data_IF_915819001973
#
_entry.id   IF_915819001973
#
_cell.length_a   1.000
_cell.length_b   1.000
_cell.length_c   1.000
_cell.angle_alpha   90.00
_cell.angle_beta   90.00
_cell.angle_gamma   90.00
#
_symmetry.space_group_name_H-M   'P 1'
#
loop_
_entity.id
_entity.type
_entity.pdbx_description
1 polymer ?
#
# COMPACT_ATOMS: atom_id res chain seq x y z
N UNK A 1 8.46 16.07 0.50
CA UNK A 1 8.58 15.98 -0.79
C UNK A 1 9.19 15.02 -1.33
N UNK A 2 9.01 13.71 -0.94
CA UNK A 2 9.65 12.41 -0.85
C UNK A 2 8.27 11.79 -1.26
N UNK A 3 6.64 11.72 -0.37
CA UNK A 3 5.85 11.48 -0.34
C UNK A 3 4.74 12.23 -1.67
N UNK A 4 5.19 13.17 -2.06
CA UNK A 4 4.51 13.99 -3.36
C UNK A 4 5.13 12.96 -4.31
N UNK A 5 6.90 12.63 -4.67
CA UNK A 5 6.81 12.07 -5.81
C UNK A 5 6.97 10.77 -5.78
N UNK A 6 6.88 9.72 -4.77
CA UNK A 6 5.89 9.03 -4.64
C UNK A 6 4.33 8.68 -5.02
N UNK A 7 3.24 9.26 -4.90
CA UNK A 7 2.35 10.14 -5.29
C UNK A 7 2.24 10.57 -6.67
N UNK A 8 3.09 10.67 -7.10
CA UNK A 8 3.72 11.03 -9.09
C UNK A 8 3.51 9.71 -9.87
N UNK A 9 4.50 9.25 -8.90
CA UNK A 9 5.16 7.91 -9.35
C UNK A 9 4.15 6.77 -9.71
N UNK A 10 3.19 6.21 -8.38
CA UNK A 10 1.96 5.69 -8.30
C UNK A 10 0.96 6.15 -9.42
N UNK A 11 0.39 7.72 -9.30
CA UNK A 11 -0.37 8.13 -10.37
C UNK A 11 -0.04 7.70 -12.34
N UNK A 12 1.26 7.67 -12.40
CA UNK A 12 2.02 8.26 -13.49
C UNK A 12 2.28 6.52 -13.86
N UNK A 13 2.29 5.85 -13.44
CA UNK A 13 2.50 4.25 -13.20
C UNK A 13 0.97 3.80 -13.55
N UNK A 14 0.20 4.05 -13.06
CA UNK A 14 -1.29 3.74 -13.72
C UNK A 14 -1.68 4.12 -15.43
N UNK A 15 -1.46 5.54 -15.51
CA UNK A 15 -1.45 6.04 -16.60
C UNK A 15 -0.69 5.60 -18.25
N UNK A 16 -0.05 4.86 -17.57
CA UNK A 16 1.05 4.45 -18.77
C UNK A 16 1.34 3.01 -18.91
N UNK A 17 0.26 2.12 -19.29
CA UNK A 17 -0.10 0.29 -19.72
C UNK A 17 1.35 0.52 -20.67
N UNK A 18 2.09 1.84 -21.11
CA UNK A 18 2.64 1.21 -22.80
C UNK A 18 4.26 1.07 -22.04
N UNK A 19 4.57 1.15 -20.57
CA UNK A 19 5.84 1.32 -20.24
C UNK A 19 6.84 -0.71 -20.51
N UNK A 20 7.54 -0.49 -21.17
CA UNK A 20 8.74 -2.01 -20.97
C UNK A 20 9.11 -2.32 -19.68
N UNK A 21 8.97 -1.84 -18.46
CA UNK A 21 9.09 -2.03 -17.35
C UNK A 21 8.19 -1.80 -16.32
N UNK A 22 8.16 -2.98 -15.03
CA UNK A 22 6.61 -3.21 -14.23
C UNK A 22 6.74 -1.96 -13.80
N UNK A 23 5.43 -1.11 -13.06
CA UNK A 23 5.33 -0.12 -12.63
C UNK A 23 5.74 0.03 -11.34
N UNK A 24 6.10 -0.76 -10.30
CA UNK A 24 6.19 -0.79 -9.35
C UNK A 24 8.24 -0.75 -9.05
N UNK A 25 8.87 -1.20 -10.58
CA UNK A 25 10.15 -1.06 -10.25
C UNK A 25 10.76 0.82 -9.63
N UNK A 26 10.14 1.51 -10.01
CA UNK A 26 10.75 2.86 -9.33
C UNK A 26 10.33 2.61 -7.87
N UNK A 27 9.41 2.09 -7.25
CA UNK A 27 8.76 2.13 -6.03
C UNK A 27 9.57 1.29 -5.12
N UNK A 28 9.84 0.14 -5.45
CA UNK A 28 11.27 -0.98 -4.72
C UNK A 28 12.02 -0.41 -4.64
N UNK A 29 12.77 0.59 -5.29
CA UNK A 29 14.18 1.03 -5.74
C UNK A 29 14.11 2.05 -5.13
N UNK A 30 12.88 3.19 -4.80
CA UNK A 30 12.81 4.29 -3.71
C UNK A 30 12.89 3.86 -2.36
N UNK A 31 12.07 2.53 -1.77
CA UNK A 31 11.97 2.07 -0.92
C UNK A 31 13.40 1.62 -0.13
N UNK A 32 13.80 0.57 -1.07
CA UNK A 32 15.28 -0.24 -0.80
C UNK A 32 16.16 1.21 0.08
N UNK A 33 15.95 2.26 -1.02
CA UNK A 33 16.77 3.49 -0.74
C UNK A 33 16.48 3.83 0.83
N UNK A 34 15.69 4.55 0.99
CA UNK A 34 14.94 4.81 1.97
C UNK A 34 15.21 3.40 3.56
N UNK A 35 14.72 2.70 3.22
CA UNK A 35 15.09 1.34 4.14
C UNK A 35 16.58 1.72 4.45
N UNK A 36 17.59 1.62 3.71
CA UNK A 36 18.53 1.36 3.36
C UNK A 36 19.55 2.65 4.73
N UNK A 37 18.59 3.60 4.60
CA UNK A 37 18.95 5.11 5.14
C UNK A 37 18.49 4.60 6.56
N UNK A 38 17.50 4.04 7.05
CA UNK A 38 16.83 4.14 8.13
C UNK A 38 17.53 3.28 9.36
N UNK A 39 17.92 1.58 8.33
CA UNK A 39 18.54 0.89 8.90
C UNK A 39 19.71 1.28 9.45
N UNK A 40 21.05 1.53 8.91
CA UNK A 40 22.04 2.29 8.87
C UNK A 40 22.07 3.57 9.64
N UNK A 41 20.97 4.17 10.49
CA UNK A 41 20.68 5.25 11.26
C UNK A 41 20.69 5.32 12.71
N UNK A 42 19.44 3.42 12.52
CA UNK A 42 19.24 2.99 13.49
C UNK A 42 19.63 1.58 14.31
N UNK A 43 20.96 1.25 13.25
CA UNK A 43 21.64 -0.43 13.52
C UNK A 43 20.71 -1.44 14.05
N UNK A 44 20.00 -1.44 12.79
CA UNK A 44 18.53 -2.18 12.70
C UNK A 44 18.44 -3.14 11.28
N UNK A 45 17.94 -4.19 10.97
CA UNK A 45 17.84 -5.06 9.91
C UNK A 45 16.10 -5.42 10.18
N UNK A 46 15.76 -5.72 8.49
CA UNK A 46 14.46 -5.91 8.12
C UNK A 46 13.96 -7.23 9.38
N UNK A 47 14.35 -8.05 9.52
CA UNK A 47 13.98 -9.06 10.48
C UNK A 47 14.13 -8.38 12.10
N UNK A 48 14.93 -7.42 12.69
CA UNK A 48 14.57 -6.84 13.69
C UNK A 48 13.14 -5.73 14.20
N UNK A 49 12.49 -5.55 13.25
CA UNK A 49 11.42 -4.56 13.36
C UNK A 49 10.23 -4.96 11.93
N UNK A 50 10.07 -6.46 11.93
CA UNK A 50 9.22 -7.03 10.98
C UNK A 50 7.60 -6.70 11.33
N UNK A 51 7.65 -7.01 13.07
CA UNK A 51 6.72 -6.80 13.67
C UNK A 51 6.00 -5.72 13.66
N UNK A 52 6.82 -4.34 13.55
CA UNK A 52 6.69 -3.04 13.82
C UNK A 52 5.71 -2.19 12.55
N UNK A 53 6.43 -3.19 11.37
CA UNK A 53 6.09 -2.98 10.17
C UNK A 53 5.13 -3.35 9.48
N UNK A 54 4.40 -4.84 10.15
CA UNK A 54 2.71 -4.85 10.18
C UNK A 54 1.83 -4.25 11.17
N UNK A 55 2.56 -3.36 12.18
CA UNK A 55 1.70 -2.77 12.82
C UNK A 55 1.20 -1.37 12.39
N UNK A 56 2.64 -0.66 12.18
CA UNK A 56 2.59 0.55 10.75
C UNK A 56 2.21 0.23 9.61
N UNK A 57 1.71 -0.61 8.41
CA UNK A 57 1.30 -0.96 8.12
C UNK A 57 -0.85 -1.39 8.17
N UNK A 58 -0.74 -1.72 9.47
CA UNK A 58 -2.28 -1.83 9.93
C UNK A 58 -2.73 -0.28 10.21
N UNK A 59 -2.24 0.50 10.62
CA UNK A 59 -1.82 1.67 11.26
C UNK A 59 -2.48 2.78 9.69
N UNK A 60 -1.57 2.82 8.82
CA UNK A 60 -1.41 3.80 7.75
C UNK A 60 -3.41 2.82 6.96
N UNK A 61 -3.62 1.76 7.07
CA UNK A 61 -4.78 1.09 6.80
C UNK A 61 -5.88 1.62 7.35
N UNK A 62 -6.00 2.12 8.38
CA UNK A 62 -6.75 2.37 9.18
C UNK A 62 -6.94 4.07 9.19
N UNK A 63 -5.91 4.96 8.79
CA UNK A 63 -6.06 5.66 8.41
C UNK A 63 -6.63 6.54 7.17
N UNK A 64 -6.05 5.55 6.06
CA UNK A 64 -6.65 5.21 4.92
C UNK A 64 -8.51 5.15 5.34
N UNK A 65 -8.84 4.20 5.62
CA UNK A 65 -10.59 3.85 5.60
C UNK A 65 -10.95 5.08 7.16
N UNK A 66 -9.95 5.65 7.53
CA UNK A 66 -10.74 6.69 8.36
C UNK A 66 -11.03 7.87 7.35
N UNK A 67 -10.29 8.36 6.43
CA UNK A 67 -10.23 9.04 5.65
C UNK A 67 -11.56 9.03 4.16
N UNK A 68 -11.25 7.66 3.56
CA UNK A 68 -12.44 7.21 2.90
C UNK A 68 -13.69 7.24 3.59
N UNK A 69 -13.90 7.10 4.83
CA UNK A 69 -15.32 6.85 5.32
C UNK A 69 -16.46 5.65 5.06
N UNK A 70 -15.79 5.35 4.34
CA UNK A 70 -16.90 4.03 3.64
C UNK A 70 -17.69 3.30 4.48
N UNK A 71 -16.63 3.28 6.13
CA UNK A 71 -17.75 1.96 7.15
C UNK A 71 -18.23 2.77 7.78
N UNK A 72 -17.95 3.68 8.29
CA UNK A 72 -18.84 4.89 9.14
C UNK A 72 -20.12 5.02 8.42
N UNK A 73 -21.50 4.18 8.92
CA UNK A 73 -22.76 4.41 8.58
C UNK A 73 -23.37 5.22 9.23
N UNK A 74 -22.82 6.01 10.30
CA UNK A 74 -23.30 7.06 11.47
C UNK A 74 -23.21 8.02 11.04
N UNK A 75 -22.30 8.63 10.14
CA UNK A 75 -21.93 9.72 9.32
C UNK A 75 -22.44 9.68 8.44
N UNK A 76 -22.64 11.25 8.09
CA UNK A 76 -23.21 11.99 6.50
C UNK A 76 -21.78 12.92 6.46
N UNK A 77 -21.08 13.24 7.22
CA UNK A 77 -19.71 13.58 6.71
C UNK A 77 -19.36 12.97 5.61
N UNK A 78 -18.83 14.02 4.29
CA UNK A 78 -17.99 13.12 3.07
C UNK A 78 -16.39 12.48 3.33
N UNK A 79 -15.91 11.44 2.59
CA UNK A 79 -14.60 11.64 2.62
C UNK A 79 -13.77 12.67 2.57
N UNK A 80 -12.47 12.64 3.15
CA UNK A 80 -11.63 13.96 3.14
C UNK A 80 -11.43 14.59 1.28
N UNK A 81 -10.46 15.34 1.25
CA UNK A 81 -10.35 15.70 -0.12
C UNK A 81 -8.90 14.48 -0.73
N UNK A 82 -9.45 14.22 -1.89
CA UNK A 82 -8.64 13.37 -2.52
C UNK A 82 -7.01 13.12 -2.40
N UNK A 83 -6.60 14.66 -1.74
CA UNK A 83 -4.70 14.31 -2.04
C UNK A 83 -4.95 13.40 -0.08
N UNK A 84 -5.25 14.00 0.50
CA UNK A 84 -5.33 13.38 1.74
C UNK A 84 -5.65 11.71 1.89
N UNK A 85 -6.75 11.59 1.00
CA UNK A 85 -6.73 10.08 0.76
C UNK A 85 -5.42 9.22 0.43
N UNK A 86 -5.13 9.83 -1.25
CA UNK A 86 -3.71 9.46 -1.37
C UNK A 86 -2.42 9.50 -0.40
N UNK A 87 -2.61 10.40 -0.12
CA UNK A 87 -1.56 10.59 1.44
C UNK A 87 -1.49 8.92 1.98
N UNK A 88 -2.42 9.08 2.39
CA UNK A 88 -2.69 7.60 3.89
C UNK A 88 -2.71 6.14 2.54
N UNK A 89 -3.07 6.57 1.17
CA UNK A 89 -2.36 5.51 0.44
C UNK A 89 -1.46 5.31 0.16
N UNK A 90 -0.34 6.51 0.03
CA UNK A 90 1.11 6.09 -0.29
C UNK A 90 1.94 5.55 0.78
N UNK A 91 1.43 5.80 1.54
CA UNK A 91 1.97 5.69 3.31
C UNK A 91 1.65 4.27 3.27
N UNK A 92 0.80 3.44 3.08
CA UNK A 92 0.52 1.93 3.23
C UNK A 92 1.12 1.20 2.04
N UNK A 93 1.42 1.77 0.82
CA UNK A 93 2.31 0.89 -0.17
C UNK A 93 4.29 1.23 0.39
N UNK A 94 4.58 2.13 1.14
CA UNK A 94 5.49 2.19 1.63
C UNK A 94 5.70 0.95 2.43
N UNK A 95 5.09 0.90 3.32
CA UNK A 95 5.27 -0.51 4.48
C UNK A 95 5.06 -1.94 4.13
N UNK A 96 4.27 -1.88 2.45
CA UNK A 96 4.25 -2.86 1.77
C UNK A 96 4.85 -3.12 1.35
N UNK A 97 5.34 -2.35 0.58
CA UNK A 97 6.88 -2.46 -0.29
C UNK A 97 7.78 -2.96 0.48
N UNK A 98 8.49 -2.32 1.80
CA UNK A 98 9.42 -2.84 3.03
C UNK A 98 8.90 -4.13 3.15
N UNK A 99 8.01 -4.70 3.72
CA UNK A 99 7.85 -5.84 4.14
C UNK A 99 7.94 -6.84 2.85
N UNK A 100 7.70 -6.52 1.61
CA UNK A 100 8.07 -7.16 0.19
C UNK A 100 9.51 -7.29 0.57
N UNK A 101 10.37 -6.66 0.74
CA UNK A 101 11.85 -6.47 0.89
C UNK A 101 12.58 -7.21 1.72
N UNK A 102 11.77 -7.17 2.52
CA UNK A 102 12.25 -8.38 3.95
C UNK A 102 12.14 -9.80 3.34
N UNK A 103 11.29 -10.45 2.46
CA UNK A 103 11.00 -11.89 1.41
C UNK A 103 11.79 -11.58 0.58
N UNK A 104 12.93 -10.63 0.24
CA UNK A 104 13.40 -10.18 -0.99
C UNK A 104 12.97 -10.56 -2.43
N UNK A 105 11.62 -10.26 -2.28
CA UNK A 105 10.25 -9.86 -3.69
C UNK A 105 10.85 -8.97 -4.29
N UNK A 106 10.50 -9.52 -5.56
CA UNK A 106 10.47 -8.53 -7.17
C UNK A 106 9.64 -7.90 -7.47
N UNK A 107 9.38 -6.68 -8.11
CA UNK A 107 7.97 -6.51 -8.32
C UNK A 107 7.30 -6.79 -9.02
N UNK A 108 7.70 -7.70 -9.96
CA UNK A 108 7.27 -9.02 -11.00
C UNK A 108 6.24 -10.11 -9.91
N UNK A 109 6.76 -9.91 -8.94
CA UNK A 109 5.52 -11.14 -8.21
C UNK A 109 4.46 -10.36 -8.07
N UNK A 110 4.03 -9.24 -7.74
CA UNK A 110 3.12 -8.50 -7.76
C UNK A 110 2.26 -8.25 -8.19
N UNK A 111 0.62 -8.66 -8.66
CA UNK A 111 -0.21 -8.69 -9.39
C UNK A 111 -0.81 -7.36 -10.00
N UNK A 112 -0.74 -7.03 -10.90
CA UNK A 112 -1.69 -5.26 -11.03
C UNK A 112 -2.82 -5.91 -11.92
N UNK A 113 -3.82 -6.02 -10.91
CA UNK A 113 -5.14 -6.39 -11.71
C UNK A 113 -5.93 -5.22 -11.30
N UNK A 114 -6.44 -4.79 -12.96
CA UNK A 114 -7.34 -3.73 -13.40
C UNK A 114 -8.84 -3.89 -12.87
N UNK A 115 -9.43 -3.06 -12.00
CA UNK A 115 -10.51 -2.79 -11.58
C UNK A 115 -11.69 -2.30 -12.12
N UNK A 116 -12.49 -2.58 -12.33
CA UNK A 116 -13.80 -1.85 -13.15
C UNK A 116 -14.09 -0.87 -12.18
N UNK A 117 -14.26 0.17 -12.96
CA UNK A 117 -14.77 1.72 -11.90
C UNK A 117 -16.48 1.53 -11.40
N UNK A 118 -17.10 2.06 -10.57
CA UNK A 118 -18.55 1.70 -10.22
C UNK A 118 -18.41 0.92 -8.92
N UNK A 119 -17.40 1.05 -8.06
CA UNK A 119 -17.88 -0.15 -7.11
C UNK A 119 -18.53 0.73 -5.70
N UNK A 120 -19.53 -0.10 -5.38
CA UNK A 120 -20.78 0.63 -4.37
C UNK A 120 -19.53 0.69 -2.81
N UNK A 121 -20.03 1.61 -1.83
CA UNK A 121 -19.74 2.07 -0.95
C UNK A 121 -19.46 0.73 -0.18
N UNK A 122 -20.70 -0.16 -0.42
CA UNK A 122 -20.77 -1.35 0.73
C UNK A 122 -19.51 -2.62 -0.30
N UNK A 123 -19.19 -2.22 -1.23
CA UNK A 123 -17.88 -3.26 -1.76
C UNK A 123 -16.56 -2.97 -1.07
N UNK A 124 -16.32 -1.35 -1.32
CA UNK A 124 -14.81 -0.67 -0.29
C UNK A 124 -15.56 -1.25 0.89
N UNK A 125 -15.81 -1.28 1.90
CA UNK A 125 -16.08 -1.89 3.10
C UNK A 125 -15.64 -2.81 3.34
N UNK A 126 -16.40 -3.84 2.45
CA UNK A 126 -15.61 -5.16 2.48
C UNK A 126 -14.29 -5.37 2.03
N UNK A 127 -13.53 -4.44 1.17
CA UNK A 127 -12.14 -4.45 0.48
C UNK A 127 -11.48 -3.99 1.96
N UNK A 128 -11.73 -3.00 2.96
CA UNK A 128 -11.09 -3.30 4.07
C UNK A 128 -11.02 -4.16 4.89
N UNK A 129 -12.67 -4.44 4.87
CA UNK A 129 -12.25 -5.85 6.05
C UNK A 129 -11.11 -6.98 5.33
N UNK A 130 -11.40 -7.63 4.55
CA UNK A 130 -10.75 -8.39 3.90
C UNK A 130 -8.92 -8.03 4.29
N UNK A 131 -8.61 -6.76 3.69
CA UNK A 131 -7.53 -6.30 3.91
C UNK A 131 -6.93 -6.28 5.17
N UNK A 132 -7.71 -5.71 6.51
CA UNK A 132 -7.68 -5.53 8.04
C UNK A 132 -7.44 -7.19 8.44
N UNK A 133 -8.43 -8.24 7.87
CA UNK A 133 -8.61 -9.62 8.03
C UNK A 133 -7.04 -10.56 7.50
N UNK A 134 -6.69 -10.53 6.41
CA UNK A 134 -5.37 -11.09 5.77
C UNK A 134 -4.10 -10.64 6.81
N UNK A 135 -3.63 -9.37 7.58
CA UNK A 135 -2.95 -8.74 7.99
C UNK A 135 -1.85 -10.11 8.59
N UNK A 136 -2.34 -10.89 9.53
CA UNK A 136 -2.01 -12.15 9.64
C UNK A 136 -0.97 -13.01 8.70
N UNK A 137 -1.25 -12.99 7.33
CA UNK A 137 -0.72 -13.47 6.19
C UNK A 137 0.68 -12.93 6.11
N UNK A 138 0.98 -11.74 6.54
CA UNK A 138 1.99 -11.17 6.11
C UNK A 138 3.33 -11.59 6.61
N UNK A 139 3.74 -12.73 7.08
CA UNK A 139 4.84 -13.37 7.77
C UNK A 139 5.09 -14.67 6.55
N UNK A 140 4.32 -14.49 5.27
CA UNK A 140 5.01 -15.24 4.02
C UNK A 140 5.25 -14.51 2.97
N UNK A 141 5.80 -14.54 1.67
CA UNK A 141 6.00 -14.16 0.43
C UNK A 141 4.85 -14.44 -0.24
N UNK A 142 4.24 -15.35 0.03
CA UNK A 142 2.73 -15.54 -0.63
C UNK A 142 1.06 -14.62 -0.44
N UNK A 143 1.48 -14.56 1.09
CA UNK A 143 0.70 -13.44 1.98
C UNK A 143 0.97 -12.33 1.56
N UNK A 144 2.05 -11.78 1.59
CA UNK A 144 2.37 -10.40 1.07
C UNK A 144 2.23 -10.02 0.04
N UNK A 145 2.18 -10.89 -1.38
CA UNK A 145 1.77 -10.42 -2.79
C UNK A 145 0.68 -10.50 -2.90
N UNK A 146 -0.26 -11.42 -2.25
CA UNK A 146 -1.52 -11.68 -2.35
C UNK A 146 -2.21 -10.20 -1.95
N UNK A 147 -1.89 -9.99 -0.44
CA UNK A 147 -1.89 -8.58 0.07
C UNK A 147 -1.83 -7.16 -0.51
N UNK A 148 -0.93 -7.12 -1.25
CA UNK A 148 0.29 -5.98 -1.52
C UNK A 148 -0.91 -6.09 -3.11
N UNK A 149 -1.31 -7.24 -3.92
CA UNK A 149 -2.41 -7.08 -5.05
C UNK A 149 -3.44 -6.68 -4.50
N UNK A 150 -4.11 -6.66 -3.89
CA UNK A 150 -5.46 -6.74 -3.05
C UNK A 150 -5.15 -4.88 -2.84
N UNK A 151 -4.04 -4.67 -2.23
CA UNK A 151 -4.27 -3.01 -1.84
C UNK A 151 -3.92 -2.18 -3.04
N UNK A 152 -3.48 -2.94 -4.23
CA UNK A 152 -3.22 -1.91 -5.40
C UNK A 152 -4.60 -1.61 -6.07
N UNK A 153 -5.16 -2.89 -5.68
CA UNK A 153 -6.95 -2.74 -6.23
C UNK A 153 -7.46 -1.63 -5.45
N UNK A 154 -7.51 -1.66 -4.36
CA UNK A 154 -7.97 -0.36 -3.67
C UNK A 154 -7.99 0.82 -3.91
N UNK A 155 -6.79 1.23 -4.18
CA UNK A 155 -6.46 2.40 -4.88
C UNK A 155 -6.77 2.61 -6.43
N UNK A 156 -7.61 1.59 -6.67
CA UNK A 156 -8.22 1.94 -8.10
C UNK A 156 -9.66 2.33 -8.00
N UNK A 157 -10.45 2.23 -6.78
CA UNK A 157 -11.43 2.92 -6.02
C UNK A 157 -11.93 4.04 -6.15
#
# INVERSE_FOLDING_TARGET
MYIIYMLLVVLYSYNNIAMKKHPLNLIFKKQLELDTHIHKNHNITYQDVETERVIALAVELGELANEVRCFKFWSLKKPSAKEIILEEYVDGIHFITSLASTFRMKPQQILIVPVKKNLHKKFLSGHFHYLFSSLQELDTADGIGSWYTSYLMLGQE
#
